data_IF_614599861388
#
_entry.id   IF_614599861388
#
_cell.length_a   1.000
_cell.length_b   1.000
_cell.length_c   1.000
_cell.angle_alpha   90.00
_cell.angle_beta   90.00
_cell.angle_gamma   90.00
#
_symmetry.space_group_name_H-M   'P 1'
#
loop_
_entity.id
_entity.type
_entity.pdbx_description
1 polymer ?
#
# COMPACT_ATOMS: atom_id res chain seq x y z
N UNK A 1 -2.26 -5.49 13.25
CA UNK A 1 -3.12 -4.58 14.03
C UNK A 1 -2.57 -3.60 14.78
N UNK A 2 -1.56 -4.02 15.42
CA UNK A 2 -0.86 -2.99 16.56
C UNK A 2 -0.30 -1.82 15.65
N UNK A 3 0.94 -2.19 14.75
CA UNK A 3 1.49 -1.42 13.96
C UNK A 3 0.75 -0.48 13.36
N UNK A 4 -0.62 -0.90 12.47
CA UNK A 4 -1.65 -0.05 12.05
C UNK A 4 -2.36 1.17 13.28
N UNK A 5 -1.80 0.45 14.17
CA UNK A 5 -3.08 1.29 15.19
C UNK A 5 -1.63 2.47 16.21
N UNK A 6 -0.62 1.84 15.75
CA UNK A 6 0.44 3.01 16.18
C UNK A 6 0.78 3.41 15.15
N UNK A 7 0.71 3.62 13.57
CA UNK A 7 1.25 4.46 12.92
C UNK A 7 0.01 5.86 13.06
N UNK A 8 -1.47 5.51 12.88
CA UNK A 8 -2.47 6.18 13.30
C UNK A 8 -2.17 7.13 14.01
N UNK A 9 -1.54 6.43 15.42
CA UNK A 9 -2.07 7.46 16.61
C UNK A 9 -0.90 8.68 16.58
N UNK A 10 0.29 7.60 16.12
CA UNK A 10 1.72 8.73 16.56
C UNK A 10 2.05 9.86 15.09
N UNK A 11 1.49 9.35 13.69
CA UNK A 11 1.83 10.14 12.54
C UNK A 11 0.25 10.89 11.82
N UNK A 12 -0.72 9.45 11.91
CA UNK A 12 -1.87 10.16 10.96
C UNK A 12 -2.72 10.89 11.79
N UNK A 13 -2.90 10.83 13.09
CA UNK A 13 -3.54 11.53 13.79
C UNK A 13 -3.06 13.46 14.00
N UNK A 14 -1.55 13.27 14.78
CA UNK A 14 -0.78 14.97 14.57
C UNK A 14 -1.03 15.18 12.89
N UNK A 15 -0.64 14.73 12.01
CA UNK A 15 -0.70 15.13 10.45
C UNK A 15 -2.02 15.64 10.44
N UNK A 16 -3.49 14.96 10.46
CA UNK A 16 -4.24 15.75 10.47
C UNK A 16 -4.83 16.70 11.36
N UNK A 17 -3.56 17.32 13.02
CA UNK A 17 -3.85 18.14 13.66
C UNK A 17 -3.36 19.42 12.73
N UNK A 18 -2.04 19.17 12.53
CA UNK A 18 -1.13 20.09 11.83
C UNK A 18 -1.54 20.42 10.27
N UNK A 19 -2.65 19.35 9.42
CA UNK A 19 -2.95 19.67 8.38
C UNK A 19 -4.65 19.86 8.14
N UNK A 20 -5.11 20.58 8.76
CA UNK A 20 -6.42 20.97 9.21
C UNK A 20 -7.24 20.51 8.71
N UNK A 21 -6.89 19.13 9.49
CA UNK A 21 -8.10 17.49 9.29
C UNK A 21 -7.53 17.17 7.73
N UNK A 22 -6.82 17.23 7.01
CA UNK A 22 -6.38 17.06 5.70
C UNK A 22 -5.71 15.16 6.05
N UNK A 23 -6.04 14.28 5.32
CA UNK A 23 -5.29 13.31 5.07
C UNK A 23 -4.24 13.12 4.30
N UNK A 24 -2.87 12.46 4.81
CA UNK A 24 -1.76 12.07 3.81
C UNK A 24 -2.61 11.04 2.53
N UNK A 25 -1.67 11.52 1.74
CA UNK A 25 -2.38 11.15 0.13
C UNK A 25 -2.17 9.60 -0.15
N UNK A 26 -1.25 9.05 0.56
CA UNK A 26 -0.73 7.70 0.54
C UNK A 26 -1.92 6.82 1.71
N UNK A 27 -3.07 7.54 2.65
CA UNK A 27 -3.87 6.59 3.35
C UNK A 27 -5.00 7.17 2.50
N UNK A 28 -5.74 7.72 1.90
CA UNK A 28 -6.52 7.94 0.54
C UNK A 28 -7.37 6.96 -0.22
N UNK A 29 -7.71 5.59 0.62
CA UNK A 29 -8.15 4.94 -0.07
C UNK A 29 -9.63 4.77 -1.37
N UNK A 30 -9.96 6.07 -1.17
CA UNK A 30 -10.53 6.55 -2.51
C UNK A 30 -9.58 7.14 -3.78
N UNK A 31 -8.68 7.29 -3.59
CA UNK A 31 -7.42 7.27 -4.51
C UNK A 31 -7.44 8.91 -4.22
N UNK A 32 -6.72 9.43 -5.14
CA UNK A 32 -6.01 10.90 -5.59
C UNK A 32 -5.86 11.27 -6.74
N UNK A 33 -5.69 12.25 -7.37
CA UNK A 33 -5.32 12.71 -8.68
C UNK A 33 -4.04 13.43 -8.53
N UNK A 34 -2.98 13.64 -10.02
CA UNK A 34 -2.21 14.64 -10.50
C UNK A 34 -2.27 15.66 -9.34
N UNK A 35 -3.36 16.62 -9.77
CA UNK A 35 -3.85 17.90 -8.82
C UNK A 35 -3.78 17.73 -7.37
N UNK A 36 -4.39 16.48 -6.96
CA UNK A 36 -4.03 16.31 -5.51
C UNK A 36 -2.65 16.26 -4.85
N UNK A 37 -1.58 15.43 -5.98
CA UNK A 37 -0.24 15.66 -5.39
C UNK A 37 0.65 16.68 -5.60
N UNK A 38 0.61 17.97 -6.22
CA UNK A 38 0.68 19.04 -6.50
C UNK A 38 0.09 19.98 -5.24
N UNK A 39 -1.10 19.69 -5.31
CA UNK A 39 -1.58 20.30 -3.97
C UNK A 39 -1.36 20.42 -2.70
N UNK A 40 -1.18 19.02 -2.55
CA UNK A 40 -0.25 18.59 -1.18
C UNK A 40 1.35 19.12 -0.93
N UNK A 41 2.27 19.17 -2.00
CA UNK A 41 3.18 19.66 -1.94
C UNK A 41 3.20 20.94 -1.93
N UNK A 42 2.21 21.69 -2.63
CA UNK A 42 2.69 23.67 -1.82
C UNK A 42 2.00 23.77 -0.92
N UNK A 43 0.88 22.66 -0.60
CA UNK A 43 0.30 22.63 1.53
C UNK A 43 1.71 22.58 2.42
N UNK A 44 2.13 21.54 1.96
CA UNK A 44 3.33 21.34 2.95
C UNK A 44 4.88 21.98 2.89
N UNK A 45 4.85 22.45 1.59
CA UNK A 45 5.96 24.00 1.76
C UNK A 45 5.43 25.22 2.70
N UNK A 46 4.37 25.39 2.86
CA UNK A 46 3.96 25.97 3.63
C UNK A 46 3.66 25.55 5.33
N UNK A 47 3.32 24.71 5.66
CA UNK A 47 3.10 24.00 7.07
C UNK A 47 4.60 22.72 7.06
N UNK A 48 5.51 23.62 7.89
CA UNK A 48 6.80 22.68 8.13
C UNK A 48 6.50 21.81 9.23
N UNK A 49 5.70 21.74 9.91
CA UNK A 49 5.16 21.08 10.64
C UNK A 49 4.72 19.81 10.28
N UNK A 50 3.37 19.83 9.15
CA UNK A 50 2.70 18.76 8.41
C UNK A 50 3.43 17.72 7.77
N UNK A 51 4.74 18.97 7.06
CA UNK A 51 5.68 18.51 6.27
C UNK A 51 7.29 17.17 7.15
N UNK A 52 6.90 17.94 8.07
CA UNK A 52 8.07 16.73 8.94
C UNK A 52 7.14 15.66 9.56
N UNK A 53 5.89 15.78 9.65
CA UNK A 53 5.44 14.31 10.19
C UNK A 53 5.05 13.23 8.95
N UNK A 54 4.62 14.15 7.93
CA UNK A 54 4.89 13.11 6.77
C UNK A 54 5.71 12.83 6.28
N UNK A 55 7.20 13.36 6.20
CA UNK A 55 8.45 13.11 6.07
C UNK A 55 9.09 11.46 6.77
N UNK A 56 8.48 12.10 8.21
CA UNK A 56 8.91 10.66 9.20
C UNK A 56 8.06 9.24 8.88
N UNK A 57 6.48 9.97 8.54
CA UNK A 57 5.76 8.87 8.38
C UNK A 57 6.49 7.81 6.98
N UNK A 58 7.28 8.37 6.05
CA UNK A 58 7.30 8.11 5.06
C UNK A 58 8.51 7.27 4.79
N UNK A 59 9.56 7.75 6.11
CA UNK A 59 10.88 7.54 5.64
C UNK A 59 11.19 5.85 6.56
N UNK A 60 10.27 5.77 7.51
CA UNK A 60 9.97 4.81 8.64
C UNK A 60 8.70 3.76 8.65
N UNK A 61 7.90 4.00 9.51
CA UNK A 61 6.52 3.46 9.43
C UNK A 61 6.03 3.06 8.09
N UNK A 62 5.87 3.92 7.02
CA UNK A 62 5.17 3.23 6.06
C UNK A 62 5.90 2.24 5.15
N UNK A 63 7.08 2.32 5.42
CA UNK A 63 8.08 1.74 4.92
C UNK A 63 7.79 -0.02 5.48
N UNK A 64 8.08 0.29 6.61
CA UNK A 64 7.76 -1.10 7.26
C UNK A 64 6.17 -1.64 7.31
N UNK A 65 5.29 -0.98 7.40
CA UNK A 65 4.04 -1.16 7.27
C UNK A 65 3.96 -2.16 5.64
N UNK A 66 4.37 -1.19 4.92
CA UNK A 66 4.30 -2.06 3.43
C UNK A 66 5.12 -3.86 3.24
N UNK A 67 6.68 -3.72 3.98
CA UNK A 67 7.13 -5.18 4.12
C UNK A 67 6.17 -5.77 4.92
N UNK A 68 6.11 -5.61 5.99
CA UNK A 68 5.34 -6.21 7.39
C UNK A 68 4.54 -6.88 6.32
N UNK A 69 3.39 -6.07 5.56
CA UNK A 69 1.94 -6.19 5.14
C UNK A 69 1.73 -6.83 3.87
N UNK A 70 3.16 -6.97 3.06
CA UNK A 70 3.40 -7.90 2.13
C UNK A 70 3.95 -9.87 2.56
N UNK A 71 4.51 -9.26 3.81
CA UNK A 71 5.32 -10.71 4.22
C UNK A 71 3.97 -11.55 4.96
N UNK A 72 2.95 -10.85 5.71
CA UNK A 72 2.04 -11.14 6.43
C UNK A 72 0.92 -11.87 5.39
N UNK A 73 0.90 -11.16 4.09
CA UNK A 73 -0.10 -11.53 3.13
C UNK A 73 0.65 -12.99 2.56
N UNK A 74 1.96 -12.56 2.39
CA UNK A 74 2.81 -14.49 1.92
C UNK A 74 2.94 -15.39 2.76
N UNK A 75 2.40 -14.97 4.05
CA UNK A 75 2.82 -15.98 4.83
C UNK A 75 1.36 -16.47 4.87
N UNK A 76 0.29 -15.77 5.12
CA UNK A 76 -1.11 -16.21 4.75
C UNK A 76 -1.42 -16.92 3.25
N UNK A 77 -0.71 -16.68 2.54
CA UNK A 77 -1.06 -17.64 1.38
C UNK A 77 -0.09 -18.66 1.67
N UNK A 78 0.93 -18.84 2.02
CA UNK A 78 2.00 -20.16 2.63
C UNK A 78 1.12 -21.15 3.20
N UNK A 79 0.34 -20.15 3.83
CA UNK A 79 -0.46 -20.98 5.73
C UNK A 79 -1.48 -21.73 4.93
N UNK A 80 -2.68 -21.13 3.63
CA UNK A 80 -3.78 -21.42 3.20
C UNK A 80 -3.31 -22.63 2.23
N UNK A 81 -1.81 -22.95 1.99
CA UNK A 81 -1.09 -24.23 1.14
C UNK A 81 -2.03 -24.02 -0.24
N UNK A 82 -2.18 -23.26 -1.09
CA UNK A 82 -3.18 -23.09 -2.39
C UNK A 82 -2.57 -24.59 -3.48
N UNK A 83 -2.81 -25.79 -3.11
CA UNK A 83 -2.99 -27.10 -3.02
C UNK A 83 -3.96 -27.26 -3.16
N UNK A 84 -5.07 -27.48 -4.22
CA UNK A 84 -6.25 -28.18 -4.56
C UNK A 84 -6.62 -27.65 -5.68
N UNK A 85 -8.53 -27.94 -5.99
CA UNK A 85 -8.79 -27.73 -7.03
C UNK A 85 -9.13 -26.53 -7.55
N UNK A 86 -9.20 -25.47 -7.81
CA UNK A 86 -9.42 -24.17 -8.66
C UNK A 86 -10.43 -24.51 -9.69
N UNK A 87 -11.22 -24.09 -9.40
CA UNK A 87 -13.18 -24.22 -10.36
C UNK A 87 -12.46 -25.58 -10.96
N UNK A 88 -12.60 -26.48 -9.91
CA UNK A 88 -12.95 -28.15 -10.40
C UNK A 88 -11.78 -28.63 -11.43
N UNK A 89 -11.03 -27.94 -11.31
CA UNK A 89 -9.42 -28.44 -12.00
C UNK A 89 -8.33 -28.45 -10.67
N UNK A 90 -7.18 -28.88 -11.08
CA UNK A 90 -6.03 -29.02 -10.43
C UNK A 90 -5.48 -27.42 -10.48
N UNK A 91 -4.85 -27.14 -9.79
CA UNK A 91 -3.94 -25.20 -9.96
C UNK A 91 -3.28 -25.77 -10.72
N UNK A 92 -3.08 -24.95 -12.74
CA UNK A 92 -1.82 -25.66 -12.66
C UNK A 92 -0.30 -24.35 -12.49
N UNK A 93 1.09 -24.82 -12.47
CA UNK A 93 1.99 -24.50 -11.63
C UNK A 93 2.16 -23.31 -12.06
N UNK A 94 1.67 -22.41 -13.09
CA UNK A 94 1.62 -21.18 -13.24
C UNK A 94 0.57 -20.19 -12.37
N UNK A 95 -0.65 -20.79 -12.06
CA UNK A 95 -1.61 -20.63 -11.18
C UNK A 95 -0.98 -19.85 -9.69
N UNK A 96 -0.29 -20.95 -9.35
CA UNK A 96 0.45 -21.11 -8.15
C UNK A 96 1.27 -19.78 -7.99
N UNK A 97 2.36 -19.94 -9.19
CA UNK A 97 3.35 -18.95 -9.41
C UNK A 97 2.58 -17.17 -9.26
N UNK A 98 1.33 -17.39 -10.02
CA UNK A 98 1.09 -15.75 -10.05
C UNK A 98 0.11 -15.40 -8.92
N UNK A 99 -0.52 -16.14 -7.69
CA UNK A 99 -0.87 -16.23 -6.48
C UNK A 99 0.24 -15.66 -5.68
N UNK A 100 1.62 -16.01 -5.72
CA UNK A 100 2.83 -15.93 -4.57
C UNK A 100 3.31 -14.67 -5.48
N UNK A 101 2.70 -14.16 -6.35
CA UNK A 101 3.69 -13.00 -6.86
C UNK A 101 2.76 -11.77 -6.88
N UNK A 102 1.56 -11.47 -6.37
CA UNK A 102 0.65 -10.68 -5.92
C UNK A 102 0.57 -9.96 -4.58
N UNK A 103 1.45 -10.57 -3.71
CA UNK A 103 1.94 -10.15 -2.52
C UNK A 103 2.97 -9.04 -2.81
N UNK A 104 3.79 -9.70 -3.78
CA UNK A 104 5.38 -9.18 -4.00
C UNK A 104 4.82 -8.07 -4.60
N UNK A 105 3.99 -8.22 -5.54
CA UNK A 105 3.81 -6.71 -6.54
C UNK A 105 2.90 -5.67 -5.67
N UNK A 106 2.09 -5.83 -4.46
CA UNK A 106 1.49 -5.29 -3.80
C UNK A 106 2.39 -4.58 -2.81
N UNK A 107 3.55 -5.46 -2.89
CA UNK A 107 4.82 -4.52 -1.29
C UNK A 107 5.56 -3.85 -2.61
N UNK A 108 6.04 -4.13 -3.99
CA UNK A 108 7.03 -3.18 -4.76
C UNK A 108 6.26 -2.26 -4.59
N UNK A 109 4.66 -1.76 -4.97
CA UNK A 109 3.74 -1.09 -5.46
C UNK A 109 4.06 0.00 -4.51
N UNK A 110 3.15 -0.38 -2.86
CA UNK A 110 3.36 0.66 -1.92
C UNK A 110 4.86 1.10 -1.24
N UNK A 111 5.83 0.44 -1.44
CA UNK A 111 7.45 0.89 -1.47
C UNK A 111 7.48 1.83 -2.04
N UNK A 112 7.17 1.17 -3.72
CA UNK A 112 7.19 2.84 -4.59
C UNK A 112 6.84 3.96 -4.55
N UNK A 113 5.05 3.82 -3.95
CA UNK A 113 4.54 5.01 -3.35
C UNK A 113 5.08 5.66 -2.46
N UNK A 114 5.56 4.85 -1.38
CA UNK A 114 6.55 5.77 -0.65
C UNK A 114 7.97 6.25 -1.03
N UNK A 115 8.55 5.60 -1.39
CA UNK A 115 9.92 6.24 -1.64
C UNK A 115 9.90 7.27 -2.66
N UNK A 116 8.67 7.78 -3.88
CA UNK A 116 8.08 8.61 -4.48
C UNK A 116 7.59 9.70 -3.22
N UNK A 117 6.85 9.49 -2.68
CA UNK A 117 6.25 10.40 -1.48
C UNK A 117 7.62 11.12 -0.51
N UNK A 118 8.88 10.50 -0.97
CA UNK A 118 9.48 10.69 0.35
C UNK A 118 11.09 11.77 -0.92
N UNK A 119 10.86 11.26 -2.04
CA UNK A 119 11.73 11.96 -3.26
C UNK A 119 10.88 13.32 -3.82
N UNK A 120 10.14 13.53 -3.28
CA UNK A 120 9.04 14.91 -3.75
C UNK A 120 8.38 15.69 -2.94
N UNK A 121 7.65 15.27 -1.70
CA UNK A 121 7.54 15.98 -0.37
C UNK A 121 8.55 16.21 0.32
N UNK A 122 8.45 17.58 1.21
CA UNK A 122 9.32 18.38 1.63
C UNK A 122 9.74 17.45 2.94
N UNK A 123 11.37 16.85 3.40
CA UNK A 123 12.68 18.34 2.70
C UNK A 123 13.13 18.16 1.34
N UNK A 124 12.68 17.19 0.37
CA UNK A 124 13.41 17.24 -0.79
C UNK A 124 12.93 18.50 -1.45
N UNK A 125 13.53 18.44 -2.64
CA UNK A 125 13.51 19.70 -3.16
C UNK A 125 13.23 18.95 -4.68
N UNK A 126 12.34 18.72 -5.36
CA UNK A 126 12.05 17.53 -6.90
C UNK A 126 12.37 18.76 -7.46
N UNK A 127 13.07 18.48 -8.67
CA UNK A 127 13.05 18.76 -10.08
C UNK A 127 11.61 19.30 -10.76
N UNK A 128 11.50 20.01 -11.57
CA UNK A 128 10.03 20.06 -11.87
C UNK A 128 9.52 18.66 -12.53
N UNK A 129 10.65 18.34 -13.66
CA UNK A 129 10.60 16.58 -14.51
C UNK A 129 10.49 15.38 -13.03
N UNK A 130 10.72 15.54 -12.13
CA UNK A 130 10.69 14.70 -10.75
C UNK A 130 8.93 15.10 -10.61
N UNK A 131 8.72 16.06 -10.52
CA UNK A 131 7.61 16.36 -9.89
C UNK A 131 6.38 16.04 -10.72
N UNK A 132 6.68 16.03 -12.22
CA UNK A 132 5.41 15.80 -12.92
C UNK A 132 5.47 14.16 -13.17
N UNK A 133 6.44 13.93 -13.20
CA UNK A 133 6.49 12.15 -13.04
C UNK A 133 5.81 11.67 -11.53
N UNK A 134 5.85 12.11 -10.62
CA UNK A 134 5.23 12.11 -9.62
C UNK A 134 4.02 11.76 -9.53
N UNK A 135 3.48 13.85 -9.99
CA UNK A 135 2.33 13.54 -10.09
C UNK A 135 1.55 12.70 -10.90
N UNK A 136 1.99 11.98 -11.62
CA UNK A 136 1.00 11.09 -12.74
C UNK A 136 1.60 9.86 -12.21
N UNK A 137 2.15 9.39 -11.31
CA UNK A 137 2.82 7.78 -11.23
C UNK A 137 2.16 7.44 -9.78
N UNK A 138 2.39 8.25 -8.76
CA UNK A 138 1.83 8.24 -7.57
C UNK A 138 0.47 8.15 -7.62
N UNK A 139 -0.45 8.63 -8.44
CA UNK A 139 -1.61 8.26 -8.19
C UNK A 139 -2.03 6.55 -8.97
N UNK A 140 -1.15 6.13 -9.38
CA UNK A 140 -1.22 5.19 -10.62
C UNK A 140 -0.42 4.15 -9.24
N UNK A 141 0.26 4.26 -8.71
CA UNK A 141 0.94 3.24 -7.52
C UNK A 141 -0.27 3.28 -6.51
N UNK A 142 -0.84 4.62 -5.75
CA UNK A 142 -1.96 4.40 -5.16
C UNK A 142 -3.16 3.70 -5.68
N UNK A 143 -3.57 3.39 -6.66
CA UNK A 143 -4.40 2.87 -7.23
C UNK A 143 -3.99 1.30 -6.98
N UNK A 144 -3.01 1.14 -7.78
CA UNK A 144 -1.99 -0.22 -7.79
C UNK A 144 -2.36 -1.37 -6.34
N UNK A 145 -1.56 -0.68 -5.55
CA UNK A 145 -1.87 -1.44 -4.12
C UNK A 145 -3.17 -1.19 -3.43
N UNK A 146 -4.12 -0.60 -4.04
CA UNK A 146 -5.26 -1.11 -2.94
C UNK A 146 -5.79 -1.99 -4.09
N UNK A 147 -5.68 -2.29 -5.19
CA UNK A 147 -6.31 -2.95 -6.27
C UNK A 147 -5.23 -4.40 -5.89
N UNK A 148 -4.33 -4.72 -5.96
CA UNK A 148 -3.58 -5.82 -5.54
C UNK A 148 -3.83 -6.19 -4.39
N UNK A 149 -4.25 -5.68 -3.27
CA UNK A 149 -4.13 -5.67 -1.92
C UNK A 149 -5.79 -6.67 -1.59
N UNK A 150 -7.03 -5.95 -2.66
CA UNK A 150 -7.55 -6.33 -2.47
C UNK A 150 -8.34 -7.51 -3.10
N UNK A 151 -7.80 -7.50 -4.37
CA UNK A 151 -7.62 -8.85 -5.19
C UNK A 151 -6.49 -10.22 -4.36
N UNK A 152 -5.72 -9.28 -3.50
CA UNK A 152 -4.77 -10.85 -2.64
C UNK A 152 -5.93 -11.37 -1.83
N UNK A 153 -6.52 -10.36 -0.87
CA UNK A 153 -7.69 -10.70 -0.09
C UNK A 153 -9.08 -11.80 -0.29
N UNK A 154 -9.31 -11.35 -1.46
CA UNK A 154 -10.67 -12.04 -2.17
C UNK A 154 -10.12 -13.70 -2.57
N UNK A 155 -8.79 -13.61 -2.75
CA UNK A 155 -8.19 -14.88 -3.15
C UNK A 155 -7.72 -15.72 -2.19
N UNK A 156 -7.39 -14.87 -1.09
CA UNK A 156 -6.36 -15.65 0.23
C UNK A 156 -8.08 -16.06 1.12
N UNK A 157 -8.79 -15.44 1.12
CA UNK A 157 -10.66 -15.55 1.46
C UNK A 157 -11.06 -17.32 0.67
N UNK A 158 -10.81 -16.34 -0.35
CA UNK A 158 -11.17 -18.40 -1.17
C UNK A 158 -10.73 -19.14 -0.91
N UNK A 159 -9.66 -19.17 -0.96
CA UNK A 159 -8.36 -20.39 -0.80
C UNK A 159 -8.69 -21.14 0.51
N UNK A 160 -9.20 -20.12 1.74
CA UNK A 160 -8.94 -20.09 3.39
C UNK A 160 -10.62 -20.72 3.01
N UNK A 161 -11.71 -20.66 2.66
CA UNK A 161 -12.93 -21.24 2.58
C UNK A 161 -12.81 -22.90 1.75
N UNK A 162 -12.14 -22.80 0.73
CA UNK A 162 -12.18 -23.97 0.13
C UNK A 162 -11.25 -25.23 0.69
N UNK A 163 -9.79 -24.77 1.17
CA UNK A 163 -9.04 -25.50 2.33
C UNK A 163 -10.19 -26.00 3.43
N UNK A 164 -11.04 -25.53 3.73
CA UNK A 164 -11.85 -25.88 4.65
C UNK A 164 -13.13 -27.06 4.36
N UNK A 165 -13.67 -27.26 3.17
CA UNK A 165 -14.63 -28.19 3.26
C UNK A 165 -13.98 -29.54 2.78
N UNK A 166 -14.54 -30.15 3.63
CA UNK A 166 -14.19 -32.22 3.85
C UNK A 166 -14.83 -32.35 2.71
N UNK A 167 -13.99 -33.42 2.07
CA UNK A 167 -13.87 -34.23 1.15
C UNK A 167 -15.40 -34.62 1.92
N UNK A 168 -16.32 -34.37 0.67
CA UNK A 168 -17.68 -35.16 0.86
C UNK A 168 -17.13 -36.76 0.39
N UNK A 169 -16.81 -37.73 1.03
CA UNK A 169 -16.86 -38.97 0.92
C UNK A 169 -18.09 -39.45 0.35
#
# INVERSE_FOLDING_TARGET
>A
MALAAWIYMVFVLPFRAAAAGRNPLSLRVQGYESGDVLDMLQFLRSHPDAAAIQHGLDTGPALVFAVASTALLFLLLKLVKPGGIFFGRPIPPAGVTLLFSLPILYGLVACGETILAILVFPPALPSEQSLAFAAVVMPVLGRLKFLTLVVAIILLIRFAVLSRQPELD
#
